data_IF_329643968285
#
_entry.id   IF_329643968285
#
_cell.length_a   1.000
_cell.length_b   1.000
_cell.length_c   1.000
_cell.angle_alpha   90.00
_cell.angle_beta   90.00
_cell.angle_gamma   90.00
#
_symmetry.space_group_name_H-M   'P 1'
#
loop_
_entity.id
_entity.type
_entity.pdbx_description
1 polymer ?
#
# COMPACT_ATOMS: atom_id res chain seq x y z
N UNK A 1 21.74 -12.62 -19.40
CA UNK A 1 21.76 -12.73 -18.17
C UNK A 1 21.21 -11.89 -17.40
N UNK A 2 19.93 -12.37 -16.41
CA UNK A 2 19.13 -11.48 -15.44
C UNK A 2 20.29 -10.47 -14.49
N UNK A 3 20.04 -9.09 -14.61
CA UNK A 3 21.36 -8.66 -13.64
C UNK A 3 20.94 -8.79 -12.41
N UNK A 4 21.86 -9.36 -11.97
CA UNK A 4 21.57 -9.72 -10.03
C UNK A 4 20.94 -8.23 -9.17
N UNK A 5 20.16 -8.29 -9.05
CA UNK A 5 19.11 -7.28 -8.18
C UNK A 5 20.20 -6.89 -7.38
N UNK A 6 20.82 -7.26 -6.63
CA UNK A 6 21.69 -6.82 -5.47
C UNK A 6 22.36 -5.93 -5.98
N UNK A 7 23.68 -6.16 -7.13
CA UNK A 7 24.52 -4.76 -7.77
C UNK A 7 23.87 -4.18 -8.41
N UNK A 8 22.60 -4.18 -9.17
CA UNK A 8 21.61 -3.31 -9.52
C UNK A 8 21.05 -1.95 -8.80
N UNK A 9 20.76 -2.27 -7.33
CA UNK A 9 20.57 -1.87 -6.65
C UNK A 9 21.28 -1.25 -5.88
N UNK A 10 22.77 -1.53 -5.61
CA UNK A 10 23.82 -0.81 -4.99
C UNK A 10 24.41 0.33 -5.82
N UNK A 11 24.59 0.00 -7.13
CA UNK A 11 25.06 1.06 -8.11
C UNK A 11 23.81 1.75 -8.16
N UNK A 12 22.20 1.96 -8.34
CA UNK A 12 21.56 2.86 -7.96
C UNK A 12 21.48 3.58 -7.04
N UNK A 13 21.70 3.23 -5.74
CA UNK A 13 22.18 3.74 -4.70
C UNK A 13 23.43 4.51 -4.54
N UNK A 14 24.32 4.08 -4.95
CA UNK A 14 25.68 4.71 -5.28
C UNK A 14 25.37 5.72 -6.16
N UNK A 15 24.98 5.81 -7.50
CA UNK A 15 24.17 6.87 -8.09
C UNK A 15 23.43 8.24 -7.27
N UNK A 16 22.48 7.44 -7.25
CA UNK A 16 21.91 8.55 -5.97
C UNK A 16 22.40 9.28 -4.75
N UNK A 17 23.43 8.50 -4.38
CA UNK A 17 24.34 9.66 -3.02
C UNK A 17 25.37 10.17 -4.06
N UNK A 18 25.93 9.81 -5.28
CA UNK A 18 26.92 10.58 -6.01
C UNK A 18 25.79 12.07 -6.38
N UNK A 19 24.91 11.90 -7.11
CA UNK A 19 23.63 12.66 -7.59
C UNK A 19 23.44 14.50 -7.12
N UNK A 20 22.85 13.57 -5.06
CA UNK A 20 22.52 14.54 -4.09
C UNK A 20 23.94 15.18 -3.36
N UNK A 21 24.77 14.29 -3.38
CA UNK A 21 26.21 15.46 -2.88
C UNK A 21 26.81 16.19 -3.79
N UNK A 22 26.80 16.28 -5.23
CA UNK A 22 27.09 16.54 -6.23
C UNK A 22 26.28 17.96 -6.53
N UNK A 23 25.00 18.21 -5.79
CA UNK A 23 24.36 19.43 -5.98
C UNK A 23 24.86 20.26 -6.09
N UNK A 24 24.97 22.07 -6.79
CA UNK A 24 25.16 23.14 -6.56
C UNK A 24 24.71 23.65 -5.43
N UNK A 25 25.78 24.57 -4.80
CA UNK A 25 25.19 25.42 -3.29
C UNK A 25 24.16 26.06 -3.80
N UNK A 26 23.41 26.23 -2.49
CA UNK A 26 22.47 27.11 -2.98
C UNK A 26 21.10 26.73 -3.47
N UNK A 27 21.10 25.28 -4.09
CA UNK A 27 19.95 24.21 -4.57
C UNK A 27 18.81 24.39 -3.49
N UNK A 28 17.84 24.55 -4.10
CA UNK A 28 17.00 24.42 -2.97
C UNK A 28 16.24 22.74 -2.38
N UNK A 29 16.31 22.90 -1.10
CA UNK A 29 16.22 21.34 -0.77
C UNK A 29 14.59 20.66 -1.14
N UNK A 30 13.53 21.44 -1.65
CA UNK A 30 12.69 20.58 -1.96
C UNK A 30 12.96 20.21 -3.60
N UNK A 31 13.85 20.77 -4.43
CA UNK A 31 13.69 20.27 -5.68
C UNK A 31 15.26 19.23 -5.63
N UNK A 32 16.19 18.97 -4.01
CA UNK A 32 16.78 17.58 -3.97
C UNK A 32 15.83 16.93 -3.55
N UNK A 33 15.01 16.71 -2.73
CA UNK A 33 14.47 16.08 -2.08
C UNK A 33 12.90 15.22 -3.41
N UNK A 34 12.99 15.87 -4.46
CA UNK A 34 12.24 15.43 -5.71
C UNK A 34 13.23 14.66 -6.55
N UNK A 35 14.62 15.24 -6.85
CA UNK A 35 15.80 14.50 -6.70
C UNK A 35 15.71 12.94 -6.72
N UNK A 36 16.41 12.99 -5.40
CA UNK A 36 16.10 11.82 -4.49
C UNK A 36 15.07 10.73 -4.90
N UNK A 37 13.88 11.63 -4.26
CA UNK A 37 12.69 10.47 -4.96
C UNK A 37 12.84 10.27 -6.42
N UNK A 38 13.20 10.71 -7.15
CA UNK A 38 13.37 9.92 -8.54
C UNK A 38 14.32 8.71 -8.54
N UNK A 39 15.38 9.23 -7.89
CA UNK A 39 16.57 7.78 -8.00
C UNK A 39 16.15 6.56 -7.00
N UNK A 40 15.55 6.97 -5.88
CA UNK A 40 15.19 5.98 -4.91
C UNK A 40 13.71 5.58 -6.03
N UNK A 41 13.02 5.63 -6.33
CA UNK A 41 12.03 5.40 -7.21
C UNK A 41 12.60 3.73 -8.16
N UNK A 42 13.53 4.72 -8.65
CA UNK A 42 14.52 4.02 -9.97
C UNK A 42 14.93 2.95 -8.99
N UNK A 43 15.97 2.68 -7.57
CA UNK A 43 16.55 2.29 -7.35
C UNK A 43 15.83 0.85 -6.38
N UNK A 44 14.17 1.47 -6.39
CA UNK A 44 13.02 0.30 -5.79
C UNK A 44 12.80 -0.58 -6.68
N UNK A 45 12.30 0.29 -8.04
CA UNK A 45 11.86 -0.50 -9.34
C UNK A 45 12.37 -1.58 -10.09
N UNK A 46 14.40 -1.39 -9.88
CA UNK A 46 15.02 -2.46 -10.19
C UNK A 46 14.92 -4.06 -9.03
N UNK A 47 13.99 -3.86 -8.08
CA UNK A 47 14.18 -5.55 -7.32
C UNK A 47 12.69 -5.45 -7.09
N UNK A 48 11.65 -4.72 -7.45
CA UNK A 48 10.30 -5.01 -6.81
C UNK A 48 10.15 -4.76 -5.35
N UNK A 49 8.92 -4.28 -5.10
CA UNK A 49 9.29 -3.99 -3.51
C UNK A 49 7.12 -4.56 -3.49
N UNK A 50 6.71 -5.43 -2.93
CA UNK A 50 5.45 -6.08 -2.19
C UNK A 50 4.94 -4.79 -1.71
N UNK A 51 3.87 -4.20 -2.02
CA UNK A 51 3.37 -3.35 -1.55
C UNK A 51 1.49 -3.59 -0.80
N UNK A 52 1.13 -3.46 -0.16
CA UNK A 52 -0.16 -3.99 0.61
C UNK A 52 -0.47 -2.83 1.52
N UNK A 53 -2.09 -2.64 1.55
CA UNK A 53 -2.33 -2.03 2.08
C UNK A 53 -2.34 -0.19 1.49
N UNK A 54 -2.44 0.06 -0.11
CA UNK A 54 -2.44 1.48 -0.58
C UNK A 54 -3.91 2.04 -0.14
N UNK A 55 -5.06 1.38 -0.17
CA UNK A 55 -6.16 1.47 0.24
C UNK A 55 -6.53 2.50 1.67
N UNK A 56 -5.33 2.38 2.30
CA UNK A 56 -6.13 3.19 3.89
C UNK A 56 -4.92 4.22 3.57
N UNK A 57 -4.25 4.76 2.40
CA UNK A 57 -3.46 6.10 2.23
C UNK A 57 -4.64 7.01 2.71
N UNK A 58 -4.32 8.28 3.34
CA UNK A 58 -5.41 9.35 3.67
C UNK A 58 -5.65 10.36 1.71
N UNK A 59 -6.78 10.71 2.01
CA UNK A 59 -6.82 11.41 0.91
C UNK A 59 -6.28 12.59 1.14
N UNK A 60 -6.19 13.25 2.42
CA UNK A 60 -5.58 14.61 2.77
C UNK A 60 -3.92 14.67 3.42
N UNK A 61 -3.46 15.71 3.30
CA UNK A 61 -1.79 15.59 3.95
C UNK A 61 -1.98 16.16 5.18
N UNK A 62 -0.78 16.28 5.61
CA UNK A 62 -0.86 16.66 7.19
C UNK A 62 -0.71 15.59 8.06
N UNK A 63 -0.65 14.04 7.27
CA UNK A 63 -0.64 13.01 8.27
C UNK A 63 0.82 13.02 8.61
N UNK A 64 1.15 11.83 9.89
CA UNK A 64 2.24 11.36 10.12
C UNK A 64 2.34 9.78 10.05
N UNK A 65 3.24 9.33 9.19
CA UNK A 65 3.59 8.18 8.58
C UNK A 65 4.58 7.31 10.13
N UNK A 66 4.12 6.85 10.55
CA UNK A 66 5.40 5.93 11.33
C UNK A 66 5.40 5.16 11.22
N UNK A 67 6.90 4.26 10.88
CA UNK A 67 6.85 3.13 10.42
C UNK A 67 8.06 2.48 11.66
N UNK A 68 8.37 1.39 11.54
CA UNK A 68 9.24 0.48 12.31
C UNK A 68 10.30 0.64 11.40
N UNK A 69 11.59 0.72 11.89
CA UNK A 69 13.10 1.08 11.47
C UNK A 69 14.06 0.12 11.26
N UNK A 70 14.52 -0.37 10.05
CA UNK A 70 15.36 -1.79 9.64
C UNK A 70 16.49 -1.02 9.66
N UNK A 71 17.59 -1.69 9.86
CA UNK A 71 19.05 -1.80 9.93
C UNK A 71 19.31 -1.89 7.95
N UNK A 72 20.31 -1.43 7.33
CA UNK A 72 20.07 -1.69 6.05
C UNK A 72 21.67 -3.30 5.74
N UNK A 73 21.56 -4.02 5.32
CA UNK A 73 22.62 -5.12 5.22
C UNK A 73 24.10 -4.35 4.44
N UNK A 74 25.11 -4.86 5.24
CA UNK A 74 26.18 -3.82 4.88
C UNK A 74 26.85 -3.98 3.61
N UNK A 75 26.29 -4.73 3.12
CA UNK A 75 26.69 -4.88 0.89
C UNK A 75 25.84 -3.38 0.36
N UNK A 76 24.88 -2.57 0.61
CA UNK A 76 24.73 -1.46 0.59
C UNK A 76 25.33 -0.16 0.97
N UNK A 77 26.66 -0.16 1.32
CA UNK A 77 27.42 0.48 1.89
C UNK A 77 27.69 1.75 0.13
N UNK A 78 27.40 2.93 0.10
CA UNK A 78 27.82 3.49 -0.88
C UNK A 78 29.00 4.30 -0.60
N UNK A 79 29.38 4.78 0.73
CA UNK A 79 30.59 5.64 0.56
C UNK A 79 30.99 5.71 1.88
N UNK A 80 32.55 5.07 1.83
CA UNK A 80 32.70 4.74 3.20
C UNK A 80 32.06 3.27 4.04
N UNK A 81 31.45 3.97 5.07
CA UNK A 81 31.13 3.56 6.56
C UNK A 81 29.42 3.75 5.94
N UNK A 82 29.30 4.70 5.09
CA UNK A 82 27.77 5.37 5.00
C UNK A 82 26.83 4.70 3.68
N UNK A 83 25.41 4.37 5.01
CA UNK A 83 24.75 3.97 3.68
C UNK A 83 23.30 4.92 3.69
N UNK A 84 22.59 4.61 2.67
CA UNK A 84 21.73 5.55 2.58
C UNK A 84 20.25 4.65 2.91
N UNK A 85 19.77 5.11 4.10
CA UNK A 85 18.75 4.78 4.79
C UNK A 85 17.64 4.32 4.11
N UNK A 86 17.18 2.92 3.71
CA UNK A 86 16.11 2.48 3.13
C UNK A 86 14.26 2.77 2.86
N UNK A 87 14.21 2.22 4.13
CA UNK A 87 12.96 2.90 4.54
C UNK A 87 12.46 3.98 4.60
N UNK A 88 12.91 4.77 5.33
CA UNK A 88 12.31 6.12 5.21
C UNK A 88 12.51 7.02 3.63
N UNK A 89 13.68 6.73 2.89
CA UNK A 89 13.59 7.22 1.77
C UNK A 89 12.51 5.95 0.71
N UNK A 90 12.32 4.82 0.88
CA UNK A 90 11.13 4.51 1.08
C UNK A 90 10.09 4.76 0.95
N UNK A 91 9.25 5.28 2.05
CA UNK A 91 8.28 5.78 2.29
C UNK A 91 8.61 7.51 1.54
N UNK A 92 9.32 8.27 1.86
CA UNK A 92 9.14 9.41 1.22
C UNK A 92 9.34 9.13 -0.67
N UNK A 93 9.92 8.58 -1.20
CA UNK A 93 9.83 8.54 -2.48
C UNK A 93 8.76 7.66 -3.02
N UNK A 94 8.46 6.39 -2.65
CA UNK A 94 7.67 5.09 -3.62
C UNK A 94 6.05 5.75 -2.34
N UNK A 95 6.16 5.94 -2.06
CA UNK A 95 4.90 6.38 -0.86
C UNK A 95 4.32 7.92 -1.18
N UNK A 96 5.12 8.82 -0.81
CA UNK A 96 4.78 10.23 -0.56
C UNK A 96 4.73 10.78 -1.67
N UNK A 97 6.02 10.84 -2.57
CA UNK A 97 6.23 11.50 -3.79
C UNK A 97 5.17 11.51 -4.96
N UNK A 98 4.92 9.78 -5.14
CA UNK A 98 4.02 9.17 -5.58
C UNK A 98 2.83 9.53 -5.97
N UNK A 99 2.34 9.24 -4.50
CA UNK A 99 0.32 9.39 -4.23
C UNK A 99 -0.16 11.24 -3.69
N UNK A 100 1.14 11.81 -3.28
CA UNK A 100 1.02 12.83 -2.84
C UNK A 100 1.83 14.16 -3.69
N UNK A 101 2.45 13.72 -4.36
CA UNK A 101 3.50 15.03 -5.05
C UNK A 101 4.42 15.65 -4.26
N UNK A 102 4.20 14.98 -2.83
CA UNK A 102 5.38 15.63 -1.73
C UNK A 102 5.91 14.53 -1.08
N UNK A 103 6.98 14.46 -0.68
CA UNK A 103 8.50 13.64 -0.67
C UNK A 103 8.07 13.98 1.34
N UNK A 104 7.57 14.71 1.65
CA UNK A 104 6.74 14.94 2.99
C UNK A 104 8.76 15.39 3.75
N UNK A 105 8.55 15.29 4.95
CA UNK A 105 9.65 15.95 6.17
C UNK A 105 9.75 15.13 7.00
N UNK A 106 11.25 14.65 6.95
CA UNK A 106 12.21 13.51 8.09
C UNK A 106 12.60 13.44 8.95
N UNK A 107 12.08 13.16 9.89
CA UNK A 107 13.46 13.21 10.97
C UNK A 107 14.59 12.27 11.34
N UNK A 108 15.65 12.66 10.79
CA UNK A 108 17.18 12.13 10.40
C UNK A 108 17.68 12.90 11.97
N UNK A 109 19.03 11.59 12.31
CA UNK A 109 19.41 12.45 13.48
C UNK A 109 20.63 12.77 12.93
N UNK A 110 21.69 13.71 14.02
CA UNK A 110 22.14 14.42 13.45
C UNK A 110 23.63 13.60 13.35
N UNK A 111 24.60 13.59 12.70
CA UNK A 111 25.92 12.82 12.26
C UNK A 111 26.75 13.18 13.61
N UNK A 112 27.27 11.83 14.07
CA UNK A 112 28.57 11.90 14.66
C UNK A 112 29.76 12.90 14.25
N UNK A 113 30.54 13.36 15.06
CA UNK A 113 31.85 14.14 14.16
C UNK A 113 32.78 13.80 13.11
N UNK A 114 32.87 12.15 13.33
CA UNK A 114 33.56 11.27 12.11
C UNK A 114 32.42 11.08 11.23
N UNK A 115 31.14 10.80 11.22
CA UNK A 115 30.28 10.56 9.73
C UNK A 115 30.14 11.83 8.84
N UNK A 116 31.55 11.86 8.01
CA UNK A 116 31.27 13.18 7.40
C UNK A 116 30.28 12.90 5.90
N UNK A 117 30.37 11.42 5.32
CA UNK A 117 29.38 11.47 4.55
C UNK A 117 27.68 11.28 4.79
N UNK A 118 27.69 11.14 6.32
CA UNK A 118 26.32 11.05 6.35
C UNK A 118 25.66 12.72 6.67
N UNK A 119 26.64 13.53 7.06
CA UNK A 119 26.47 15.17 7.35
C UNK A 119 26.34 15.50 5.80
N UNK A 120 27.29 15.31 4.49
CA UNK A 120 27.11 15.82 3.60
C UNK A 120 26.28 15.38 2.46
N UNK A 121 25.40 13.98 2.70
CA UNK A 121 23.99 13.85 2.34
C UNK A 121 22.92 14.31 2.64
N UNK A 122 22.66 14.27 4.21
CA UNK A 122 21.74 14.80 4.76
C UNK A 122 21.26 16.19 5.14
N UNK A 123 22.50 17.16 4.95
CA UNK A 123 22.35 18.15 5.11
C UNK A 123 21.91 19.23 4.21
N UNK A 124 21.67 18.65 2.38
CA UNK A 124 20.90 18.69 1.28
C UNK A 124 20.01 18.96 1.45
N UNK A 125 19.12 18.16 2.57
CA UNK A 125 17.23 18.00 2.35
C UNK A 125 16.68 18.84 3.53
N UNK A 126 17.33 19.46 4.22
CA UNK A 126 16.52 20.04 5.54
C UNK A 126 15.67 19.73 6.24
N UNK A 127 15.72 17.85 6.57
CA UNK A 127 14.71 17.44 7.02
C UNK A 127 15.01 18.06 8.88
N UNK A 128 14.29 17.28 9.47
CA UNK A 128 14.07 17.70 11.02
C UNK A 128 15.12 16.67 11.83
N UNK A 129 15.97 17.48 12.36
CA UNK A 129 17.34 16.99 13.15
C UNK A 129 17.12 16.27 14.57
N UNK A 130 17.55 15.73 14.87
CA UNK A 130 17.25 14.94 16.40
C UNK A 130 18.68 14.31 17.24
N UNK A 131 19.40 14.18 18.03
CA UNK A 131 20.00 13.85 18.74
C UNK A 131 19.19 12.16 18.66
N UNK A 132 19.95 11.02 18.46
CA UNK A 132 19.84 9.79 19.07
C UNK A 132 20.58 8.79 20.31
N UNK A 133 20.11 8.19 21.08
CA UNK A 133 20.64 7.96 22.41
C UNK A 133 22.23 7.59 22.22
N UNK A 134 22.50 6.57 21.09
CA UNK A 134 23.36 5.95 20.47
C UNK A 134 24.52 6.79 19.79
N UNK A 135 23.87 8.12 19.45
CA UNK A 135 24.63 8.65 18.05
C UNK A 135 24.78 10.31 18.64
N UNK A 136 24.60 10.51 19.74
CA UNK A 136 24.82 11.57 20.85
C UNK A 136 27.05 12.19 20.38
N UNK A 137 26.97 12.89 20.30
CA UNK A 137 28.39 13.61 20.88
C UNK A 137 29.03 13.42 22.07
N UNK A 138 30.12 13.65 22.58
CA UNK A 138 30.45 12.68 23.90
C UNK A 138 30.56 14.08 24.97
N UNK A 139 30.48 15.38 23.63
CA UNK A 139 30.62 16.85 24.54
C UNK A 139 29.24 17.30 24.76
N UNK A 140 28.39 17.02 24.23
CA UNK A 140 26.77 17.21 24.66
C UNK A 140 26.31 16.71 26.07
N UNK A 141 25.76 17.55 26.67
CA UNK A 141 25.27 17.27 28.02
C UNK A 141 23.18 16.52 27.93
N UNK A 142 22.86 16.20 28.58
CA UNK A 142 21.67 15.53 28.23
C UNK A 142 20.80 16.96 28.25
N UNK A 143 21.37 17.80 28.88
CA UNK A 143 20.34 19.34 29.03
C UNK A 143 20.53 19.60 27.71
N UNK A 144 21.62 19.96 26.79
CA UNK A 144 21.50 20.13 25.07
C UNK A 144 20.87 20.09 24.20
N UNK A 145 21.20 18.23 24.43
CA UNK A 145 20.48 17.11 23.91
C UNK A 145 18.57 17.36 23.73
N UNK A 146 18.10 17.27 25.50
CA UNK A 146 16.79 17.55 25.79
C UNK A 146 16.27 19.11 24.83
N UNK A 147 17.83 20.32 24.91
CA UNK A 147 16.72 21.76 24.62
C UNK A 147 16.96 21.55 22.63
N UNK A 148 17.65 20.83 22.24
CA UNK A 148 18.02 20.57 20.63
C UNK A 148 16.60 19.82 20.34
N UNK A 149 16.55 18.76 20.92
CA UNK A 149 15.43 17.78 20.41
C UNK A 149 14.32 18.33 21.01
N UNK A 150 14.09 19.38 21.51
CA UNK A 150 12.70 20.33 21.64
C UNK A 150 12.33 21.09 20.48
N UNK A 151 13.03 20.77 19.46
CA UNK A 151 13.12 22.28 18.40
C UNK A 151 12.55 21.16 17.26
N UNK A 152 12.32 19.78 17.81
CA UNK A 152 11.59 18.68 16.97
C UNK A 152 10.10 18.86 16.53
N UNK A 153 9.24 19.47 18.16
CA UNK A 153 7.80 19.37 17.92
C UNK A 153 7.82 21.20 17.48
N UNK A 154 8.36 22.23 17.30
CA UNK A 154 8.27 23.15 16.67
C UNK A 154 8.44 22.97 14.91
N UNK A 155 9.38 22.48 14.69
CA UNK A 155 9.27 22.04 12.82
C UNK A 155 8.33 21.06 12.49
N UNK A 156 8.08 20.47 13.16
CA UNK A 156 6.87 19.23 13.02
C UNK A 156 5.47 19.91 13.35
N UNK A 157 5.47 20.71 14.15
CA UNK A 157 4.19 21.92 14.23
C UNK A 157 4.30 22.27 12.54
N UNK A 158 4.94 23.01 12.27
CA UNK A 158 5.07 24.08 11.23
C UNK A 158 5.06 23.17 9.72
N UNK A 159 5.35 21.79 10.14
CA UNK A 159 5.49 20.92 8.50
C UNK A 159 4.18 20.67 8.62
N UNK A 160 3.41 20.47 9.68
CA UNK A 160 1.85 19.67 9.45
C UNK A 160 0.66 20.97 9.62
N UNK A 161 1.06 22.68 9.89
CA UNK A 161 0.57 23.46 9.55
C UNK A 161 0.60 23.70 8.15
N UNK A 162 1.86 23.66 7.21
CA UNK A 162 1.61 23.55 5.83
C UNK A 162 1.57 22.72 5.24
N UNK A 163 0.77 21.71 5.71
CA UNK A 163 -0.19 20.22 5.47
C UNK A 163 0.75 19.46 4.43
N UNK A 164 2.00 19.58 5.33
CA UNK A 164 3.63 18.77 4.77
C UNK A 164 3.43 17.38 5.64
N UNK A 165 3.42 16.15 5.14
CA UNK A 165 3.26 14.88 5.72
C UNK A 165 4.76 14.90 6.32
N UNK A 166 4.26 13.95 7.58
CA UNK A 166 5.72 13.79 8.38
C UNK A 166 6.04 12.32 8.48
N UNK A 167 7.76 11.72 8.47
CA UNK A 167 7.90 10.26 8.27
C UNK A 167 8.76 10.59 9.77
N UNK A 168 8.21 9.37 10.56
CA UNK A 168 8.61 9.04 11.57
C UNK A 168 8.79 7.54 12.41
N UNK A 169 10.02 7.70 12.75
CA UNK A 169 9.99 6.07 13.82
C UNK A 169 10.05 6.55 14.58
N UNK A 170 9.38 5.59 15.92
CA UNK A 170 9.16 6.04 17.12
C UNK A 170 10.30 5.05 18.12
N UNK A 171 11.02 3.83 17.26
CA UNK A 171 11.86 3.02 17.70
C UNK A 171 13.19 3.86 18.28
N UNK A 172 13.35 5.09 18.05
CA UNK A 172 14.84 5.52 18.32
C UNK A 172 15.91 4.85 18.13
N UNK A 173 16.33 3.77 17.54
CA UNK A 173 17.19 2.66 16.61
C UNK A 173 16.88 1.71 16.23
N UNK A 174 17.71 1.26 14.90
CA UNK A 174 17.25 -0.23 14.05
C UNK A 174 17.32 -0.77 14.55
N UNK A 175 16.68 -1.95 13.70
CA UNK A 175 16.65 -3.73 14.39
C UNK A 175 16.50 -4.39 12.59
N UNK A 176 17.12 -5.74 13.18
CA UNK A 176 16.80 -6.51 12.25
C UNK A 176 15.02 -6.68 11.97
N UNK A 177 14.66 -7.09 11.23
CA UNK A 177 13.24 -7.28 10.28
C UNK A 177 12.67 -8.50 12.13
N UNK A 178 13.34 -9.43 12.30
CA UNK A 178 12.68 -10.28 13.58
C UNK A 178 13.13 -9.64 14.83
N UNK A 179 13.31 -8.55 14.93
CA UNK A 179 13.85 -7.94 16.13
C UNK A 179 13.01 -6.27 16.01
N UNK A 180 12.52 -6.51 15.06
CA UNK A 180 11.90 -5.08 15.04
C UNK A 180 10.01 -5.08 15.24
N UNK A 181 9.30 -4.09 15.74
CA UNK A 181 9.69 -3.07 16.72
C UNK A 181 10.33 -3.76 17.62
N UNK A 182 11.80 -2.31 18.36
CA UNK A 182 12.09 -2.02 19.85
C UNK A 182 10.90 -1.59 20.01
N UNK A 183 11.20 -1.00 20.98
CA UNK A 183 10.32 -0.22 22.33
C UNK A 183 10.07 1.67 21.92
N UNK A 184 8.93 1.68 21.34
CA UNK A 184 8.37 2.77 20.61
C UNK A 184 8.65 3.44 22.00
N UNK A 185 8.97 5.08 21.70
CA UNK A 185 8.99 6.13 22.32
C UNK A 185 8.04 6.86 22.34
N UNK A 186 7.60 7.35 23.02
CA UNK A 186 6.37 8.79 23.26
C UNK A 186 6.09 10.24 22.66
N UNK A 187 7.45 10.42 22.33
CA UNK A 187 7.29 11.62 21.62
C UNK A 187 6.78 11.90 20.47
N UNK A 188 6.75 10.91 19.53
CA UNK A 188 5.13 11.83 18.76
C UNK A 188 3.84 11.31 18.95
N UNK A 189 4.12 10.24 19.75
CA UNK A 189 2.25 10.00 20.20
C UNK A 189 1.74 11.36 21.09
N UNK A 190 2.80 12.23 21.91
CA UNK A 190 2.59 13.30 22.65
C UNK A 190 2.29 14.09 21.98
N UNK A 191 3.17 14.70 21.05
CA UNK A 191 3.07 15.39 19.78
C UNK A 191 1.49 15.26 18.76
N UNK A 192 1.39 14.22 18.62
CA UNK A 192 -0.13 14.12 18.08
C UNK A 192 -1.29 14.61 18.64
N UNK A 193 -1.10 14.04 20.32
CA UNK A 193 -2.29 14.13 21.14
C UNK A 193 -2.39 15.63 21.63
N UNK A 194 -1.16 16.37 21.14
CA UNK A 194 -1.18 18.23 21.68
C UNK A 194 -1.99 18.96 20.67
N UNK A 195 -2.50 18.27 19.71
CA UNK A 195 -3.96 18.73 19.23
C UNK A 195 -4.60 18.62 19.17
N UNK A 196 -5.84 19.99 18.72
CA UNK A 196 -7.64 19.77 19.44
C UNK A 196 -7.86 18.69 18.24
N UNK A 197 -7.61 18.94 17.19
CA UNK A 197 -7.78 17.89 15.76
C UNK A 197 -6.58 17.36 15.37
N UNK A 198 -6.27 16.05 16.12
CA UNK A 198 -5.90 15.32 16.23
C UNK A 198 -5.12 14.97 14.82
N UNK A 199 -3.60 14.95 14.34
CA UNK A 199 -3.10 14.41 13.23
C UNK A 199 -3.13 12.88 12.68
N UNK A 200 -3.56 12.91 11.65
CA UNK A 200 -3.58 11.19 11.22
C UNK A 200 -2.72 10.31 11.86
N UNK A 201 -2.57 9.87 12.02
CA UNK A 201 -0.81 8.17 12.23
C UNK A 201 -1.56 7.34 11.26
N UNK A 202 -0.66 7.45 10.40
CA UNK A 202 -0.27 6.38 9.39
C UNK A 202 0.73 4.92 9.29
N UNK A 203 0.42 4.18 10.18
CA UNK A 203 1.41 2.80 10.49
C UNK A 203 1.74 2.60 8.85
N UNK A 204 3.36 2.53 8.47
CA UNK A 204 4.09 1.69 7.24
C UNK A 204 4.89 0.86 8.58
N UNK A 205 4.39 -0.66 8.13
CA UNK A 205 4.92 -1.83 8.58
C UNK A 205 6.26 -2.27 7.37
N UNK A 206 7.36 -2.60 7.57
CA UNK A 206 7.91 -2.74 6.86
C UNK A 206 8.57 -4.45 7.11
N UNK A 207 9.57 -4.81 6.10
CA UNK A 207 9.64 -6.42 6.50
C UNK A 207 11.11 -6.57 4.99
N UNK A 208 12.39 -7.67 5.67
CA UNK A 208 12.90 -7.40 4.91
C UNK A 208 14.16 -6.41 4.17
N UNK A 209 13.58 -4.87 4.52
CA UNK A 209 14.95 -3.98 4.09
C UNK A 209 16.42 -4.29 4.26
N UNK A 210 16.50 -5.11 5.89
CA UNK A 210 17.68 -5.68 6.30
C UNK A 210 18.42 -6.30 5.52
N UNK A 211 18.09 -7.25 4.45
CA UNK A 211 18.59 -8.23 3.77
C UNK A 211 18.73 -7.75 2.35
N UNK A 212 19.23 -8.77 1.98
CA UNK A 212 19.65 -8.24 0.17
C UNK A 212 17.84 -9.12 -0.77
N UNK A 213 17.70 -8.22 -2.05
CA UNK A 213 16.47 -8.61 -2.58
C UNK A 213 17.18 -9.73 -2.90
N UNK A 214 18.08 -10.62 -3.12
CA UNK A 214 18.53 -12.11 -3.50
C UNK A 214 17.83 -13.01 -2.65
N UNK A 215 18.10 -12.18 -1.35
CA UNK A 215 17.89 -13.20 -0.31
C UNK A 215 16.26 -13.20 0.22
N UNK A 216 15.65 -11.83 0.51
CA UNK A 216 13.82 -11.94 0.08
C UNK A 216 13.42 -10.49 -0.27
N UNK A 217 12.52 -10.75 -0.66
CA UNK A 217 11.72 -9.52 -1.54
C UNK A 217 11.52 -8.41 -0.24
N UNK A 218 11.70 -7.32 -0.54
CA UNK A 218 11.34 -6.09 0.40
C UNK A 218 9.72 -5.95 0.32
N UNK A 219 8.86 -5.70 1.49
CA UNK A 219 7.76 -5.79 1.84
C UNK A 219 7.73 -4.73 2.98
N UNK A 220 6.26 -4.13 2.13
CA UNK A 220 5.62 -3.03 2.69
C UNK A 220 4.35 -3.38 2.87
N UNK A 221 3.82 -2.77 4.31
CA UNK A 221 2.09 -2.95 4.23
C UNK A 221 1.76 -0.96 4.62
N UNK A 222 1.19 -0.98 4.60
CA UNK A 222 0.14 0.08 5.27
C UNK A 222 -0.97 -0.11 5.65
N UNK A 223 -1.21 0.05 6.89
CA UNK A 223 -2.07 -0.15 7.98
C UNK A 223 -2.97 0.74 8.09
N UNK A 224 -4.91 0.84 8.48
CA UNK A 224 -5.61 2.06 8.26
C UNK A 224 -4.40 2.78 9.19
N UNK A 225 -5.13 4.28 9.39
CA UNK A 225 -4.56 4.89 9.80
C UNK A 225 -5.68 5.78 11.20
N UNK A 226 -4.95 5.98 11.86
CA UNK A 226 -5.69 6.31 13.69
C UNK A 226 -5.49 7.65 13.79
N UNK A 227 -5.87 8.15 14.98
CA UNK A 227 -6.16 9.27 16.36
C UNK A 227 -5.65 8.72 17.25
N UNK A 228 -4.96 9.18 18.05
CA UNK A 228 -4.52 9.33 19.60
C UNK A 228 -5.66 8.93 20.34
N UNK A 229 -6.46 9.88 20.41
CA UNK A 229 -8.02 9.87 20.39
C UNK A 229 -8.58 8.22 20.57
N UNK A 230 -8.45 7.86 19.29
CA UNK A 230 -9.21 6.42 19.18
C UNK A 230 -8.47 5.50 20.60
N UNK A 231 -7.59 5.53 20.91
CA UNK A 231 -7.02 4.98 22.07
C UNK A 231 -7.22 5.52 23.37
N UNK A 232 -8.11 6.56 23.49
CA UNK A 232 -8.39 7.29 24.70
C UNK A 232 -7.46 8.38 25.63
N UNK A 233 -6.48 8.91 24.25
CA UNK A 233 -5.52 9.66 24.64
C UNK A 233 -5.94 10.98 23.84
N UNK A 234 -6.87 12.20 24.77
CA UNK A 234 -6.85 13.34 24.02
C UNK A 234 -5.73 14.27 24.75
N UNK A 235 -4.84 14.41 25.40
CA UNK A 235 -3.81 14.92 25.68
C UNK A 235 -2.42 14.37 26.10
N UNK A 236 -1.35 15.33 26.14
CA UNK A 236 -0.09 14.65 26.08
C UNK A 236 0.34 14.19 27.40
N UNK A 237 -0.68 14.63 28.37
CA UNK A 237 -0.75 14.56 29.76
C UNK A 237 -1.66 13.05 29.97
N UNK A 238 -2.54 12.55 29.06
CA UNK A 238 -3.24 11.59 29.27
C UNK A 238 -2.66 10.46 30.61
N UNK A 239 -3.36 9.73 31.15
CA UNK A 239 -3.15 8.39 31.85
C UNK A 239 -3.38 7.48 30.97
N UNK A 240 -3.88 7.28 29.90
CA UNK A 240 -3.89 5.98 28.89
C UNK A 240 -2.50 6.42 28.00
N UNK A 241 -1.96 7.25 27.94
CA UNK A 241 -0.88 7.05 26.62
C UNK A 241 -0.04 6.28 27.05
N UNK A 242 0.56 5.73 28.24
CA UNK A 242 1.28 4.68 28.14
C UNK A 242 0.94 3.46 27.78
N UNK A 243 -0.73 3.03 27.98
CA UNK A 243 -0.70 1.74 27.61
C UNK A 243 -1.16 2.16 26.14
N UNK A 244 -1.73 2.94 25.60
CA UNK A 244 -2.19 3.39 24.29
C UNK A 244 -0.36 3.19 23.01
N UNK A 245 0.60 3.69 23.94
CA UNK A 245 2.00 3.30 23.05
C UNK A 245 2.47 1.62 23.17
N UNK A 246 2.19 1.42 24.16
CA UNK A 246 2.36 0.10 24.55
C UNK A 246 1.38 -0.88 23.56
N UNK A 247 0.34 -0.43 23.54
CA UNK A 247 -1.04 -0.95 22.30
C UNK A 247 -0.26 -0.77 20.85
N UNK A 248 0.12 0.19 20.55
CA UNK A 248 0.79 0.53 19.69
C UNK A 248 1.92 -0.18 18.76
N UNK A 249 2.47 -0.24 19.79
CA UNK A 249 3.85 -1.02 19.72
C UNK A 249 3.62 -2.87 19.52
N UNK A 250 3.07 -3.21 20.14
CA UNK A 250 2.37 -4.72 20.50
C UNK A 250 1.84 -5.00 18.91
N UNK A 251 0.99 -4.17 18.21
CA UNK A 251 0.14 -4.56 17.52
C UNK A 251 1.24 -3.83 16.45
N UNK A 252 2.63 -3.07 16.16
CA UNK A 252 3.35 -3.03 15.43
C UNK A 252 4.47 -4.66 15.33
N UNK A 253 4.26 -5.28 16.64
CA UNK A 253 5.40 -6.30 16.18
C UNK A 253 4.67 -7.46 15.41
N UNK A 254 3.13 -7.30 16.00
CA UNK A 254 2.71 -8.72 15.00
C UNK A 254 2.17 -8.37 13.93
N UNK A 255 2.10 -7.30 13.52
CA UNK A 255 2.42 -6.66 11.99
C UNK A 255 3.48 -7.12 11.03
N UNK A 256 4.66 -6.84 11.70
CA UNK A 256 5.72 -7.01 11.38
C UNK A 256 6.22 -8.51 11.16
N UNK A 257 5.92 -8.99 12.14
CA UNK A 257 6.03 -10.90 11.94
C UNK A 257 4.92 -11.46 10.79
N UNK A 258 3.72 -10.80 10.92
CA UNK A 258 2.77 -11.41 9.80
C UNK A 258 3.10 -11.07 8.25
N UNK A 259 3.85 -10.16 8.47
CA UNK A 259 4.62 -9.60 6.98
C UNK A 259 5.66 -10.26 6.40
N UNK A 260 6.19 -10.70 7.65
CA UNK A 260 8.37 -11.39 7.06
C UNK A 260 7.69 -12.69 6.58
N UNK A 261 6.41 -12.73 6.91
CA UNK A 261 5.84 -14.73 6.74
C UNK A 261 5.82 -14.50 4.68
N UNK A 262 6.34 -15.66 4.27
CA UNK A 262 5.92 -15.85 3.21
C UNK A 262 4.79 -16.42 2.80
N UNK A 263 3.71 -15.21 2.52
CA UNK A 263 2.08 -16.18 1.92
C UNK A 263 2.17 -16.37 0.89
N UNK A 264 2.55 -17.63 0.52
CA UNK A 264 2.53 -18.17 -1.41
C UNK A 264 1.49 -18.16 -1.34
N UNK A 265 0.79 -18.48 -2.92
CA UNK A 265 -0.34 -18.22 -3.17
C UNK A 265 -1.72 -17.81 -2.53
N UNK A 266 -1.72 -16.53 -1.65
CA UNK A 266 -2.86 -16.34 -0.63
C UNK A 266 -3.42 -16.99 0.36
N UNK A 267 -2.68 -17.74 0.57
CA UNK A 267 -3.16 -19.18 1.47
C UNK A 267 -3.68 -18.53 2.59
N UNK A 268 -3.30 -17.70 3.41
CA UNK A 268 -3.95 -16.99 4.13
C UNK A 268 -5.25 -16.18 4.35
N UNK A 269 -5.21 -15.73 3.29
CA UNK A 269 -6.60 -14.72 2.76
C UNK A 269 -7.55 -16.30 2.70
N UNK A 270 -7.42 -17.19 1.47
CA UNK A 270 -8.32 -18.01 1.18
C UNK A 270 -8.89 -18.46 2.87
N UNK A 271 -7.92 -18.69 4.11
CA UNK A 271 -8.25 -19.49 5.25
C UNK A 271 -9.08 -18.19 5.70
N UNK A 272 -9.10 -17.67 5.61
CA UNK A 272 -10.38 -16.13 6.18
C UNK A 272 -11.73 -16.57 5.36
N UNK A 273 -11.49 -16.46 3.72
CA UNK A 273 -12.87 -16.60 3.52
C UNK A 273 -13.27 -18.21 3.23
N UNK A 274 -12.54 -19.30 3.96
CA UNK A 274 -13.23 -20.43 4.45
C UNK A 274 -13.91 -20.07 5.51
N UNK A 275 -13.76 -19.35 6.37
CA UNK A 275 -14.79 -19.28 7.51
C UNK A 275 -15.77 -19.14 7.20
N UNK A 276 -16.30 -17.81 6.19
CA UNK A 276 -17.49 -17.33 6.10
C UNK A 276 -18.26 -18.37 5.16
N UNK A 277 -17.70 -19.35 4.20
CA UNK A 277 -18.15 -20.40 3.78
C UNK A 277 -19.33 -21.32 4.85
N UNK A 278 -18.60 -21.44 5.37
CA UNK A 278 -19.38 -22.13 6.21
C UNK A 278 -20.83 -22.10 6.67
N UNK A 279 -21.09 -20.36 6.90
CA UNK A 279 -22.65 -20.08 7.19
C UNK A 279 -23.55 -19.73 6.22
N UNK A 280 -22.77 -19.92 4.81
CA UNK A 280 -23.83 -19.52 3.55
C UNK A 280 -23.69 -21.01 2.67
N UNK A 281 -23.53 -22.18 2.93
CA UNK A 281 -24.21 -23.69 2.72
C UNK A 281 -25.18 -23.44 2.64
N UNK A 282 -25.61 -23.95 0.92
CA UNK A 282 -27.46 -24.42 1.34
C UNK A 282 -28.16 -22.87 0.94
N UNK A 283 -28.03 -21.87 1.28
CA UNK A 283 -28.28 -20.45 0.83
C UNK A 283 -29.07 -20.75 -0.62
N UNK A 284 -30.89 -20.30 -0.43
CA UNK A 284 -30.87 -20.31 -1.62
C UNK A 284 -30.71 -18.96 -2.12
N UNK A 285 -30.64 -18.37 -3.69
CA UNK A 285 -30.90 -17.47 -4.13
C UNK A 285 -29.77 -16.55 -4.20
N UNK A 286 -28.37 -17.22 -3.57
CA UNK A 286 -26.74 -16.83 -3.92
C UNK A 286 -25.93 -16.25 -4.40
N UNK A 287 -26.02 -14.57 -4.30
CA UNK A 287 -25.01 -14.12 -5.02
C UNK A 287 -23.71 -13.74 -4.63
N UNK A 288 -23.04 -14.32 -5.62
CA UNK A 288 -21.87 -14.86 -5.22
C UNK A 288 -20.24 -13.60 -6.19
N UNK A 289 -19.33 -12.86 -5.13
CA UNK A 289 -18.83 -12.09 -5.75
C UNK A 289 -17.58 -12.36 -5.40
N UNK A 290 -16.80 -12.74 -6.49
CA UNK A 290 -15.23 -13.48 -7.08
C UNK A 290 -14.09 -12.86 -8.10
N UNK A 291 -13.42 -12.80 -7.12
CA UNK A 291 -12.52 -11.63 -7.61
C UNK A 291 -11.07 -10.81 -7.01
N UNK A 292 -10.28 -9.91 -7.69
CA UNK A 292 -9.29 -9.39 -7.14
C UNK A 292 -9.85 -8.47 -5.95
N UNK A 293 -8.85 -7.21 -5.37
CA UNK A 293 -8.68 -6.45 -4.81
C UNK A 293 -10.02 -5.41 -5.01
N UNK A 294 -10.80 -4.99 -5.73
CA UNK A 294 -11.73 -4.41 -6.21
C UNK A 294 -12.89 -5.19 -5.37
N UNK A 295 -13.18 -6.12 -5.27
CA UNK A 295 -14.07 -7.45 -4.91
C UNK A 295 -13.71 -7.56 -3.28
N UNK A 296 -12.72 -7.62 -3.04
CA UNK A 296 -11.87 -8.09 -1.37
C UNK A 296 -12.46 -6.83 -0.80
N UNK A 297 -12.56 -5.29 -1.36
CA UNK A 297 -12.13 -4.16 -0.67
C UNK A 297 -13.74 -3.38 -0.36
N UNK A 298 -14.99 -4.26 -1.16
CA UNK A 298 -16.45 -4.04 -1.58
C UNK A 298 -17.09 -4.92 0.30
N UNK A 299 -16.50 -3.77 1.20
CA UNK A 299 -16.80 -3.93 2.53
C UNK A 299 -18.71 -4.88 3.17
N UNK A 300 -19.33 -3.64 2.33
CA UNK A 300 -20.66 -3.54 2.37
C UNK A 300 -21.84 -4.30 1.38
N UNK A 301 -21.38 -5.62 0.99
CA UNK A 301 -21.94 -6.11 -0.29
C UNK A 301 -23.49 -6.74 0.10
N UNK A 302 -23.54 -7.19 2.09
CA UNK A 302 -24.90 -7.57 1.91
C UNK A 302 -25.95 -6.34 2.45
N UNK A 303 -25.61 -5.24 2.84
CA UNK A 303 -26.06 -4.01 2.69
C UNK A 303 -27.01 -3.44 1.23
N UNK A 304 -25.79 -3.17 0.48
CA UNK A 304 -25.67 -3.39 -1.25
C UNK A 304 -26.80 -3.98 -1.82
N UNK A 305 -26.93 -4.80 -1.48
CA UNK A 305 -27.65 -6.41 -2.20
C UNK A 305 -28.68 -6.69 -1.74
N UNK A 306 -29.71 -6.28 -0.47
CA UNK A 306 -30.07 -6.57 0.12
C UNK A 306 -31.52 -7.84 0.25
N UNK A 307 -31.71 -7.66 -1.21
CA UNK A 307 -32.32 -8.56 -1.68
C UNK A 307 -31.96 -9.98 -1.85
N UNK A 308 -30.82 -10.21 -2.10
CA UNK A 308 -30.01 -11.12 -2.32
C UNK A 308 -29.04 -11.96 -0.81
N UNK A 309 -29.04 -13.34 -0.76
CA UNK A 309 -27.82 -13.62 -0.07
C UNK A 309 -26.91 -13.64 -0.76
N UNK A 310 -25.77 -12.84 -0.43
CA UNK A 310 -24.77 -12.15 -0.58
C UNK A 310 -23.20 -12.62 -0.14
N UNK A 311 -22.46 -13.56 -0.69
CA UNK A 311 -21.27 -14.12 -0.47
C UNK A 311 -19.72 -13.50 -1.08
N UNK A 312 -18.99 -12.70 -0.33
CA UNK A 312 -17.84 -12.15 -1.14
C UNK A 312 -16.78 -13.18 -1.03
N UNK A 313 -15.97 -13.25 -1.94
CA UNK A 313 -15.16 -14.16 -2.27
C UNK A 313 -13.50 -13.79 -2.39
N UNK A 314 -13.72 -12.24 -2.56
CA UNK A 314 -12.38 -11.42 -3.13
C UNK A 314 -11.47 -11.54 -2.14
N UNK A 315 -10.04 -11.58 -3.00
CA UNK A 315 -8.56 -11.57 -2.34
C UNK A 315 -7.73 -10.97 -2.93
N UNK A 316 -6.88 -10.09 -2.65
CA UNK A 316 -5.93 -8.97 -2.89
C UNK A 316 -4.85 -9.95 -3.58
N UNK A 317 -4.88 -8.62 -4.81
CA UNK A 317 -3.71 -8.75 -5.82
C UNK A 317 -3.58 -10.48 -6.83
N UNK A 318 -5.14 -10.62 -6.78
CA UNK A 318 -5.06 -11.91 -7.44
C UNK A 318 -5.26 -12.00 -8.95
N UNK A 319 -4.49 -12.92 -9.35
CA UNK A 319 -4.26 -13.30 -11.26
C UNK A 319 -5.37 -14.39 -11.43
N UNK A 320 -6.00 -14.07 -12.86
CA UNK A 320 -6.99 -15.15 -13.01
C UNK A 320 -6.30 -16.52 -12.86
N UNK A 321 -5.32 -16.73 -12.66
CA UNK A 321 -4.27 -18.34 -12.75
C UNK A 321 -4.97 -18.67 -11.38
N UNK A 322 -4.50 -17.48 -9.91
CA UNK A 322 -4.94 -17.78 -8.61
C UNK A 322 -6.36 -17.80 -8.56
N UNK A 323 -7.41 -16.91 -9.00
CA UNK A 323 -8.82 -17.31 -9.07
C UNK A 323 -9.18 -18.91 -9.46
N UNK A 324 -8.52 -19.23 -10.49
CA UNK A 324 -8.69 -20.47 -11.47
C UNK A 324 -8.37 -21.59 -10.23
N UNK A 325 -7.17 -21.16 -9.73
CA UNK A 325 -6.75 -22.93 -8.70
C UNK A 325 -7.44 -22.95 -7.44
N UNK A 326 -7.98 -21.37 -7.07
CA UNK A 326 -8.94 -21.07 -5.48
C UNK A 326 -10.64 -21.72 -6.44
N UNK A 327 -10.52 -22.17 -7.15
CA UNK A 327 -11.97 -22.06 -7.55
C UNK A 327 -12.67 -23.28 -7.23
N UNK A 328 -11.96 -24.49 -7.21
CA UNK A 328 -12.65 -25.50 -6.74
C UNK A 328 -13.31 -25.64 -5.12
N UNK A 329 -11.52 -25.25 -4.69
CA UNK A 329 -11.67 -24.81 -3.41
C UNK A 329 -12.87 -24.37 -2.51
N UNK A 330 -13.16 -23.13 -2.94
CA UNK A 330 -14.08 -22.28 -2.34
C UNK A 330 -15.06 -22.38 -2.95
N UNK A 331 -15.92 -22.75 -4.26
CA UNK A 331 -17.19 -23.20 -4.52
C UNK A 331 -17.47 -24.76 -4.49
N UNK A 332 -16.73 -25.12 -4.00
CA UNK A 332 -17.30 -26.76 -3.79
C UNK A 332 -18.63 -27.06 -3.42
N UNK A 333 -19.05 -26.83 -2.39
CA UNK A 333 -20.26 -26.55 -1.81
C UNK A 333 -21.41 -25.48 -1.97
N UNK A 334 -21.22 -24.65 -3.34
CA UNK A 334 -21.76 -23.69 -3.08
C UNK A 334 -22.59 -23.97 -4.27
N UNK A 335 -24.10 -23.44 -4.72
CA UNK A 335 -24.77 -23.45 -5.65
C UNK A 335 -25.34 -21.75 -5.71
N UNK A 336 -24.13 -21.24 -6.04
CA UNK A 336 -24.51 -19.94 -6.91
C UNK A 336 -26.04 -19.75 -7.80
N UNK A 337 -26.59 -18.87 -7.44
CA UNK A 337 -27.72 -18.43 -8.63
C UNK A 337 -27.28 -17.37 -9.42
N UNK A 338 -25.95 -16.37 -9.15
CA UNK A 338 -25.60 -15.49 -9.66
C UNK A 338 -23.74 -15.29 -9.21
N UNK A 339 -23.14 -15.27 -10.21
CA UNK A 339 -21.56 -15.20 -9.58
C UNK A 339 -21.15 -13.49 -10.86
N UNK A 340 -20.87 -12.68 -9.33
CA UNK A 340 -20.38 -11.33 -10.05
C UNK A 340 -18.26 -11.77 -10.19
N UNK A 341 -18.29 -11.29 -11.21
CA UNK A 341 -16.75 -12.07 -11.25
C UNK A 341 -16.10 -10.62 -11.80
N UNK A 342 -15.08 -10.21 -11.58
CA UNK A 342 -13.80 -9.46 -11.82
C UNK A 342 -12.51 -9.66 -11.53
N UNK A 343 -12.25 -9.72 -12.79
CA UNK A 343 -10.55 -10.37 -13.10
C UNK A 343 -9.94 -9.60 -14.26
N UNK A 344 -8.42 -10.16 -14.47
CA UNK A 344 -7.61 -9.41 -15.35
C UNK A 344 -7.08 -8.25 -15.22
N UNK A 345 -7.45 -7.62 -14.28
CA UNK A 345 -6.41 -6.30 -14.47
C UNK A 345 -5.34 -6.26 -13.78
N UNK A 346 -4.88 -7.32 -12.65
CA UNK A 346 -3.90 -7.47 -12.27
C UNK A 346 -2.53 -8.19 -13.49
N UNK A 347 -3.39 -8.86 -14.46
CA UNK A 347 -2.72 -9.71 -15.14
C UNK A 347 -1.80 -8.78 -16.33
N UNK A 348 -2.49 -7.42 -16.45
CA UNK A 348 -1.55 -6.23 -17.36
C UNK A 348 -0.20 -6.06 -16.70
N UNK A 349 0.21 -6.58 -15.87
CA UNK A 349 1.85 -6.33 -15.25
C UNK A 349 2.35 -7.13 -14.99
N UNK A 350 2.05 -8.90 -16.05
CA UNK A 350 2.81 -9.82 -16.49
C UNK A 350 3.31 -9.47 -18.21
N UNK A 351 2.52 -8.15 -18.65
CA UNK A 351 3.29 -8.38 -19.75
C UNK A 351 2.41 -9.07 -21.18
N UNK A 352 1.40 -9.39 -20.69
CA UNK A 352 0.34 -10.42 -21.67
C UNK A 352 -0.57 -9.51 -22.54
N UNK A 353 -0.95 -9.73 -23.80
CA UNK A 353 -1.59 -9.31 -24.90
C UNK A 353 -2.99 -9.23 -24.49
N UNK A 354 -3.70 -8.83 -24.98
CA UNK A 354 -5.08 -8.05 -24.96
C UNK A 354 -5.78 -9.57 -24.64
N UNK A 355 -5.50 -10.12 -26.29
CA UNK A 355 -5.99 -11.65 -26.39
C UNK A 355 -5.81 -12.76 -25.84
N UNK A 356 -4.89 -12.78 -25.28
CA UNK A 356 -4.15 -13.37 -24.24
C UNK A 356 -4.82 -13.23 -22.98
N UNK A 357 -5.33 -12.19 -22.21
CA UNK A 357 -6.00 -12.46 -21.20
C UNK A 357 -7.40 -12.32 -21.59
N UNK A 358 -8.07 -11.97 -22.69
CA UNK A 358 -9.48 -12.30 -23.11
C UNK A 358 -9.48 -13.95 -23.45
N UNK A 359 -8.71 -14.51 -23.52
CA UNK A 359 -8.35 -16.12 -23.84
C UNK A 359 -8.49 -16.76 -22.59
N UNK A 360 -7.45 -16.06 -21.40
CA UNK A 360 -7.57 -16.47 -19.88
C UNK A 360 -8.98 -16.63 -19.08
N UNK A 361 -9.70 -15.11 -19.57
CA UNK A 361 -10.87 -15.19 -18.35
C UNK A 361 -12.06 -15.86 -19.39
N UNK A 362 -12.10 -16.28 -20.89
CA UNK A 362 -13.01 -17.27 -21.30
C UNK A 362 -13.30 -18.77 -21.13
N UNK A 363 -11.96 -19.00 -20.65
CA UNK A 363 -11.45 -20.16 -20.16
C UNK A 363 -11.95 -20.30 -18.98
N UNK A 364 -11.57 -19.35 -17.89
CA UNK A 364 -11.99 -19.49 -16.29
C UNK A 364 -13.61 -19.29 -16.59
N UNK A 365 -14.19 -18.57 -17.33
CA UNK A 365 -15.68 -18.68 -17.98
C UNK A 365 -16.66 -19.79 -17.94
N UNK A 366 -15.57 -20.40 -19.06
CA UNK A 366 -16.31 -21.84 -19.49
C UNK A 366 -15.98 -22.63 -18.04
N UNK A 367 -14.89 -23.00 -16.98
CA UNK A 367 -14.73 -23.58 -16.29
C UNK A 367 -16.23 -23.62 -15.29
N UNK A 368 -16.48 -22.08 -14.71
CA UNK A 368 -17.28 -22.02 -14.12
C UNK A 368 -18.93 -22.09 -14.70
N UNK A 369 -19.01 -22.61 -15.67
CA UNK A 369 -19.87 -22.62 -16.37
C UNK A 369 -20.46 -24.19 -16.38
N UNK A 370 -19.58 -24.79 -16.99
CA UNK A 370 -19.40 -26.33 -16.91
C UNK A 370 -19.52 -27.01 -15.14
N UNK A 371 -19.28 -26.61 -14.09
CA UNK A 371 -19.21 -26.52 -12.79
C UNK A 371 -21.06 -26.23 -12.52
N UNK A 372 -21.43 -24.78 -12.90
CA UNK A 372 -22.37 -24.62 -12.92
C UNK A 372 -23.54 -23.87 -14.07
N UNK A 373 -24.27 -24.91 -14.80
CA UNK A 373 -24.34 -24.55 -15.85
C UNK A 373 -25.37 -24.18 -15.68
N UNK A 374 -26.33 -23.29 -14.72
CA UNK A 374 -27.14 -22.77 -14.39
C UNK A 374 -27.23 -21.40 -13.76
N UNK A 375 -26.06 -21.08 -13.54
CA UNK A 375 -25.48 -20.03 -12.84
C UNK A 375 -25.34 -18.90 -13.95
N UNK A 376 -25.91 -17.81 -13.32
CA UNK A 376 -25.91 -16.48 -14.00
C UNK A 376 -24.37 -15.64 -14.06
N UNK A 377 -23.69 -15.31 -14.66
CA UNK A 377 -22.09 -14.88 -14.85
C UNK A 377 -22.15 -13.63 -15.09
N UNK A 378 -22.41 -12.53 -14.18
CA UNK A 378 -22.00 -11.27 -14.49
C UNK A 378 -20.54 -10.93 -14.48
N UNK A 379 -20.15 -10.64 -15.59
CA UNK A 379 -18.17 -10.24 -15.71
C UNK A 379 -18.71 -8.94 -15.89
N UNK A 380 -17.85 -8.57 -15.14
CA UNK A 380 -17.60 -7.21 -14.84
C UNK A 380 -16.01 -6.92 -15.95
N UNK A 381 -16.63 -6.04 -16.13
CA UNK A 381 -15.19 -5.08 -17.16
C UNK A 381 -14.52 -4.82 -16.47
N UNK A 382 -12.82 -4.82 -16.85
CA UNK A 382 -11.80 -3.62 -16.31
C UNK A 382 -11.90 -2.56 -16.39
N UNK A 383 -11.84 -1.75 -15.02
CA UNK A 383 -11.68 -0.26 -14.56
C UNK A 383 -10.85 0.14 -15.26
N UNK A 384 -10.55 1.40 -15.73
CA UNK A 384 -9.42 2.15 -15.73
C UNK A 384 -8.80 2.63 -14.06
N UNK A 385 -7.89 2.87 -14.14
CA UNK A 385 -6.85 3.32 -12.66
C UNK A 385 -5.65 4.44 -13.05
N UNK A 386 -5.19 5.43 -12.25
CA UNK A 386 -4.03 6.03 -12.60
C UNK A 386 -3.01 5.22 -12.56
N UNK A 387 -2.97 4.14 -11.70
CA UNK A 387 -1.97 3.17 -11.75
C UNK A 387 -1.84 2.26 -12.81
N UNK A 388 -2.53 2.26 -13.85
CA UNK A 388 -2.78 1.74 -15.32
C UNK A 388 -2.88 2.62 -16.27
N UNK A 389 -2.89 3.86 -16.35
CA UNK A 389 -3.42 4.90 -17.05
C UNK A 389 -2.45 5.07 -18.30
N UNK A 390 -1.10 3.87 -18.43
CA UNK A 390 -0.81 3.64 -19.77
C UNK A 390 -1.06 2.35 -20.28
N UNK A 391 -2.13 1.36 -20.01
CA UNK A 391 -2.66 0.51 -20.45
C UNK A 391 -3.99 0.63 -21.18
N UNK A 392 -4.58 2.11 -20.56
CA UNK A 392 -5.96 1.96 -20.74
C UNK A 392 -6.39 1.49 -22.33
N UNK A 393 -5.92 1.69 -23.23
CA UNK A 393 -6.39 1.62 -24.62
C UNK A 393 -6.17 -0.36 -24.57
N UNK A 394 -5.54 -0.84 -24.23
CA UNK A 394 -5.49 -2.35 -24.15
C UNK A 394 -6.59 -2.67 -23.11
N UNK A 395 -7.10 -2.30 -22.11
CA UNK A 395 -8.40 -1.99 -20.96
C UNK A 395 -9.47 -2.45 -21.56
N UNK A 396 -9.51 -0.93 -22.30
CA UNK A 396 -10.56 -0.87 -23.73
C UNK A 396 -11.02 -2.16 -24.78
N UNK A 397 -9.66 -2.42 -25.45
CA UNK A 397 -9.50 -3.71 -26.43
C UNK A 397 -10.06 -4.80 -25.66
N UNK A 398 -9.19 -5.44 -24.11
CA UNK A 398 -9.82 -6.43 -23.61
C UNK A 398 -11.51 -6.38 -23.25
N UNK A 399 -12.04 -5.44 -22.58
CA UNK A 399 -13.30 -4.70 -22.06
C UNK A 399 -14.26 -5.34 -23.60
N UNK A 400 -13.76 -4.62 -24.82
CA UNK A 400 -14.82 -4.87 -26.17
C UNK A 400 -14.52 -5.90 -26.35
N UNK A 401 -13.39 -6.80 -26.53
CA UNK A 401 -13.34 -8.55 -26.85
C UNK A 401 -14.10 -9.21 -25.88
N UNK A 402 -14.26 -9.06 -24.56
CA UNK A 402 -14.53 -9.78 -23.79
C UNK A 402 -17.08 -9.59 -24.17
N UNK A 403 -17.19 -8.41 -24.48
CA UNK A 403 -18.52 -7.72 -25.04
C UNK A 403 -18.80 -8.77 -26.09
N UNK A 404 -18.17 -8.41 -27.02
CA UNK A 404 -18.95 -9.51 -28.21
C UNK A 404 -18.31 -10.80 -28.19
N UNK A 405 -17.62 -11.18 -27.61
CA UNK A 405 -17.28 -12.52 -27.33
C UNK A 405 -18.44 -13.38 -26.41
N UNK A 406 -18.55 -12.73 -25.20
CA UNK A 406 -19.73 -13.19 -24.41
C UNK A 406 -21.34 -13.17 -24.86
N UNK A 407 -21.17 -12.18 -25.73
CA UNK A 407 -22.75 -11.68 -26.51
C UNK A 407 -23.93 -12.56 -26.55
N UNK A 408 -23.07 -13.70 -26.96
CA UNK A 408 -24.29 -15.27 -27.74
C UNK A 408 -24.11 -15.89 -26.29
N UNK A 409 -23.78 -15.88 -25.61
CA UNK A 409 -23.39 -17.00 -24.36
C UNK A 409 -24.80 -16.92 -23.28
N UNK A 410 -25.48 -17.58 -23.53
CA UNK A 410 -27.09 -16.81 -22.76
C UNK A 410 -26.91 -16.75 -20.75
N UNK A 411 -26.08 -17.62 -20.50
CA UNK A 411 -25.94 -17.34 -18.90
C UNK A 411 -24.85 -16.70 -18.33
N UNK A 412 -24.20 -15.57 -19.70
CA UNK A 412 -22.70 -14.84 -19.12
C UNK A 412 -23.27 -13.48 -19.89
N UNK A 413 -23.44 -12.50 -18.76
CA UNK A 413 -23.62 -10.87 -19.60
C UNK A 413 -22.41 -10.27 -18.70
N UNK A 414 -22.43 -8.74 -19.88
CA UNK A 414 -20.95 -8.23 -19.61
C UNK A 414 -21.60 -6.94 -18.73
N UNK A 415 -21.06 -6.79 -18.12
CA UNK A 415 -21.32 -5.65 -16.98
C UNK A 415 -20.39 -4.34 -17.40
N UNK A 416 -20.51 -4.06 -17.89
CA UNK A 416 -19.67 -2.14 -18.29
C UNK A 416 -20.15 -1.37 -17.55
N UNK A 417 -18.92 -1.24 -16.78
CA UNK A 417 -18.69 0.07 -16.05
C UNK A 417 -17.40 0.93 -16.75
N UNK A 418 -16.18 0.82 -17.16
CA UNK A 418 -15.33 1.43 -17.50
C UNK A 418 -15.69 2.96 -17.94
N UNK A 419 -17.15 2.85 -18.99
CA UNK A 419 -16.94 4.07 -19.27
C UNK A 419 -17.98 5.13 -18.14
N UNK A 420 -18.46 4.76 -17.11
CA UNK A 420 -19.01 5.61 -16.14
C UNK A 420 -17.31 6.41 -15.38
N UNK A 421 -16.48 5.96 -15.84
CA UNK A 421 -15.00 6.09 -14.78
C UNK A 421 -14.35 7.03 -15.68
N UNK A 422 -15.05 7.55 -16.90
CA UNK A 422 -14.29 8.17 -17.76
C UNK A 422 -15.11 9.34 -18.29
N UNK A 423 -13.97 10.88 -18.31
CA UNK A 423 -14.99 11.81 -18.62
C UNK A 423 -13.72 13.09 -19.52
N UNK A 424 -14.27 13.25 -20.53
CA UNK A 424 -13.41 14.02 -21.97
C UNK A 424 -11.90 13.06 -21.83
N UNK A 425 -11.75 12.10 -21.95
CA UNK A 425 -10.79 11.00 -22.14
C UNK A 425 -9.79 11.08 -21.00
N UNK A 426 -10.21 11.37 -19.94
CA UNK A 426 -9.76 11.14 -18.52
C UNK A 426 -10.48 10.56 -17.50
N UNK A 427 -9.65 9.91 -16.65
CA UNK A 427 -9.81 9.32 -15.51
C UNK A 427 -10.45 10.28 -14.13
N UNK A 428 -12.23 9.90 -13.92
CA UNK A 428 -12.65 10.41 -12.99
C UNK A 428 -12.10 10.07 -11.49
N UNK A 429 -11.51 11.20 -10.78
CA UNK A 429 -10.41 11.36 -9.52
C UNK A 429 -11.20 10.78 -8.75
N UNK A 430 -12.81 11.22 -8.28
CA UNK A 430 -13.52 11.23 -7.54
C UNK A 430 -14.28 10.01 -6.96
N UNK A 431 -13.74 8.94 -8.27
CA UNK A 431 -14.37 7.79 -7.89
C UNK A 431 -13.41 6.74 -7.20
N UNK A 432 -12.16 7.38 -6.64
CA UNK A 432 -10.80 6.41 -6.36
C UNK A 432 -9.91 6.59 -4.84
N UNK A 433 -9.95 6.03 -4.40
CA UNK A 433 -8.79 6.10 -3.27
C UNK A 433 -7.53 6.84 -3.24
N UNK A 434 -6.92 7.47 -2.50
CA UNK A 434 -5.94 8.55 -3.07
C UNK A 434 -4.62 7.17 -3.73
N UNK A 435 -4.89 5.91 -3.46
CA UNK A 435 -3.67 5.07 -4.45
C UNK A 435 -4.37 5.19 -5.83
N UNK A 436 -5.21 6.02 -6.34
CA UNK A 436 -5.65 6.08 -7.75
C UNK A 436 -5.85 4.69 -7.92
N UNK A 437 -5.87 3.40 -7.33
CA UNK A 437 -6.20 2.18 -7.99
C UNK A 437 -7.49 1.47 -7.41
N UNK A 438 -8.25 1.78 -6.24
CA UNK A 438 -9.06 1.47 -5.30
C UNK A 438 -9.93 2.21 -5.44
N UNK A 439 -11.52 1.25 -5.43
CA UNK A 439 -12.55 2.20 -5.55
C UNK A 439 -12.71 2.99 -4.20
N UNK A 440 -13.20 4.02 -3.99
CA UNK A 440 -13.72 4.65 -2.88
C UNK A 440 -15.42 4.52 -3.02
N UNK A 441 -16.11 5.01 -1.68
CA UNK A 441 -17.77 4.70 -2.02
C UNK A 441 -18.56 5.39 -3.15
N UNK A 442 -18.20 6.22 -3.36
CA UNK A 442 -18.81 6.78 -4.68
C UNK A 442 -18.37 5.41 -6.25
N UNK A 443 -17.28 5.45 -5.83
CA UNK A 443 -16.81 4.26 -7.38
C UNK A 443 -17.23 3.23 -6.58
N UNK A 444 -17.58 2.45 -5.65
CA UNK A 444 -18.71 1.50 -5.56
C UNK A 444 -19.89 1.19 -5.97
N UNK A 445 -20.42 2.81 -5.46
CA UNK A 445 -22.19 2.98 -5.52
C UNK A 445 -22.41 2.84 -7.71
N UNK A 446 -21.38 3.32 -8.66
CA UNK A 446 -21.25 3.44 -9.80
C UNK A 446 -21.81 1.99 -10.51
N UNK A 447 -20.42 1.27 -9.58
CA UNK A 447 -20.39 -0.37 -9.82
C UNK A 447 -21.92 -1.21 -9.22
N UNK A 448 -22.01 -0.89 -8.20
CA UNK A 448 -23.49 -1.16 -7.71
C UNK A 448 -24.74 -1.15 -8.43
N UNK A 449 -24.72 -0.28 -9.09
CA UNK A 449 -25.76 0.70 -10.26
C UNK A 449 -25.56 -0.08 -11.35
N UNK A 450 -25.07 -0.35 -11.67
CA UNK A 450 -23.93 -1.20 -13.12
C UNK A 450 -25.17 -3.04 -12.78
N UNK A 451 -24.17 -3.43 -11.73
CA UNK A 451 -24.75 -5.05 -11.55
C UNK A 451 -25.84 -4.69 -11.46
N UNK A 452 -26.83 -4.07 -10.67
CA UNK A 452 -28.26 -3.92 -9.83
C UNK A 452 -29.18 -3.65 -11.31
N UNK A 453 -29.06 -3.07 -12.30
CA UNK A 453 -29.04 -2.91 -13.74
C UNK A 453 -29.23 -4.10 -14.36
N UNK A 454 -28.23 -5.05 -14.15
CA UNK A 454 -28.52 -6.71 -15.10
C UNK A 454 -28.96 -7.57 -14.19
N UNK A 455 -29.01 -7.56 -13.04
CA UNK A 455 -29.88 -8.42 -12.09
C UNK A 455 -31.48 -8.21 -12.07
N UNK A 456 -31.79 -6.40 -12.49
CA UNK A 456 -33.33 -6.61 -12.50
C UNK A 456 -33.46 -7.21 -14.24
N UNK A 457 -32.58 -7.63 -14.70
CA UNK A 457 -33.28 -8.24 -16.47
C UNK A 457 -33.11 -9.45 -16.26
N UNK A 458 -32.92 -10.02 -15.35
CA UNK A 458 -33.24 -11.85 -14.77
C UNK A 458 -34.05 -12.17 -13.95
N UNK A 459 -34.19 -11.68 -12.90
CA UNK A 459 -35.45 -12.00 -12.49
C UNK A 459 -36.41 -11.69 -13.24
#
# INVERSE_FOLDING_TARGET
MSMNKDVALLEALRDSYIQIISTPEGTPYKQIRKLSAKHMQRAFSLVGVQIKGSENLPSEQGAIFIYNHLLNHPYFTVAGDFQITLDSHFISSVILEKYYKDSGTRVVRYPLPNEENHKNYYDKFEYIRVYAKDFTPKELTKKDVKKANKQFYFKAAEALDDNINLVFSPEGASYNTNESPGPFMKGIFKFASSYEQQPLLVPVVMANFDKRPSEAPFKCQIMPPFRMSDFGVTSPESDSLKSAVQTINDNFKKWVEDLSIEDNNFEREIAVLKKDLAEKKHQKDLLVFYGSSTIRLWKNVNQDFPAWNTLNLGFGGAFIHSLNDYFEELFHELQPKVIVLYLGGNDLTLGFSASKIVAKILRFIDRIHAKFPNTLILNVSIKPSFERQHELAKIKEINTQLGEKTAPLPNVQQVDFYDSFIENNRIKKAYFLQDGLHLDAMGYQILKQAIDKKLQQFI
#
